data_IF_853485787689
#
_entry.id   IF_853485787689
#
_cell.length_a   1.000
_cell.length_b   1.000
_cell.length_c   1.000
_cell.angle_alpha   90.00
_cell.angle_beta   90.00
_cell.angle_gamma   90.00
#
_symmetry.space_group_name_H-M   'P 1'
#
loop_
_entity.id
_entity.type
_entity.pdbx_description
1 polymer ?
#
# COMPACT_ATOMS: atom_id res chain seq x y z
N UNK A 1 -10.82 9.17 5.92
CA UNK A 1 -8.78 8.83 5.19
C UNK A 1 -8.21 9.64 5.67
N UNK A 2 -7.25 9.49 6.17
CA UNK A 2 -5.80 10.14 6.77
C UNK A 2 -5.61 11.36 5.75
N UNK A 3 -5.93 12.62 5.64
CA UNK A 3 -5.46 13.67 4.69
C UNK A 3 -4.16 13.89 4.81
N UNK A 4 -3.48 13.37 6.07
CA UNK A 4 -1.91 14.05 6.17
C UNK A 4 -1.43 13.53 4.82
N UNK A 5 -1.43 12.12 5.03
CA UNK A 5 -0.51 10.80 4.40
C UNK A 5 -0.26 11.37 3.08
N UNK A 6 -1.88 11.57 2.43
CA UNK A 6 -1.46 11.66 1.59
C UNK A 6 -1.47 13.08 1.07
N UNK A 7 -1.23 14.38 1.87
CA UNK A 7 -0.64 15.40 1.57
C UNK A 7 0.57 15.64 1.47
N UNK A 8 1.40 14.59 2.40
CA UNK A 8 3.03 13.99 1.90
C UNK A 8 3.69 13.53 1.21
N UNK A 9 2.70 12.45 0.27
CA UNK A 9 2.70 12.21 -1.04
C UNK A 9 2.62 12.87 -1.83
N UNK A 10 1.55 13.48 -2.06
CA UNK A 10 1.49 14.55 -2.95
C UNK A 10 2.62 15.53 -3.06
N UNK A 11 3.03 15.91 -2.09
CA UNK A 11 4.22 17.30 -2.05
C UNK A 11 5.45 16.02 -1.72
N UNK A 12 5.49 15.04 -2.65
CA UNK A 12 6.77 14.04 -2.54
C UNK A 12 8.03 13.84 -1.34
N UNK A 13 7.23 14.09 -0.37
CA UNK A 13 7.89 13.44 0.94
C UNK A 13 7.95 11.70 0.65
N UNK A 14 6.76 11.54 0.57
CA UNK A 14 7.42 9.81 0.50
C UNK A 14 6.43 9.60 -1.22
N UNK A 15 6.90 8.61 -1.81
CA UNK A 15 6.61 7.46 -2.70
C UNK A 15 6.11 6.33 -2.61
N UNK A 16 4.94 6.00 -3.17
CA UNK A 16 4.05 5.16 -2.61
C UNK A 16 4.25 4.50 -4.13
N UNK A 17 3.70 2.87 -3.58
CA UNK A 17 3.09 2.26 -4.73
C UNK A 17 1.87 1.71 -3.90
N UNK A 18 0.59 1.10 -4.81
CA UNK A 18 -0.74 0.83 -4.56
C UNK A 18 -0.83 -0.42 -5.79
N UNK A 19 -1.30 -1.66 -5.12
CA UNK A 19 -1.14 -2.89 -6.13
C UNK A 19 -2.67 -2.87 -5.73
N UNK A 20 -2.97 -3.89 -6.95
CA UNK A 20 -4.55 -3.82 -7.18
C UNK A 20 -5.35 -4.67 -6.02
N UNK A 21 -4.33 -4.81 -5.04
CA UNK A 21 -5.37 -5.93 -3.87
C UNK A 21 -5.24 -4.33 -2.94
N UNK A 22 -4.63 -3.37 -2.72
CA UNK A 22 -5.04 -2.37 -1.88
C UNK A 22 -6.01 -1.44 -2.44
N UNK A 23 -5.79 -1.34 -3.87
CA UNK A 23 -6.87 -0.67 -4.41
C UNK A 23 -8.41 -1.61 -4.33
N UNK A 24 -8.56 -2.78 -4.38
CA UNK A 24 -9.68 -3.31 -3.87
C UNK A 24 -10.30 -3.08 -2.30
N UNK A 25 -9.18 -3.06 -1.41
CA UNK A 25 -9.68 -2.93 -0.31
C UNK A 25 -9.99 -1.63 0.07
N UNK A 26 -9.33 -0.56 -0.16
CA UNK A 26 -9.87 0.82 0.06
C UNK A 26 -11.06 1.04 -0.28
N UNK A 27 -11.94 0.28 -1.49
CA UNK A 27 -13.15 0.30 -2.02
C UNK A 27 -14.18 -0.22 -1.25
N UNK A 28 -14.01 -1.62 -0.90
CA UNK A 28 -15.21 -2.39 0.10
C UNK A 28 -15.79 -1.85 0.96
N UNK A 29 -15.14 -1.22 2.13
CA UNK A 29 -16.36 -0.30 3.32
C UNK A 29 -16.58 0.95 2.43
N UNK A 30 -16.34 1.95 2.15
CA UNK A 30 -17.42 2.73 1.04
C UNK A 30 -18.38 2.19 0.05
N UNK A 31 -18.40 1.08 -0.30
CA UNK A 31 -19.12 0.62 -1.84
C UNK A 31 -19.83 -0.34 -0.75
N UNK A 32 -20.05 -0.85 0.58
CA UNK A 32 -20.99 -1.62 1.46
C UNK A 32 -21.58 -0.58 1.90
N UNK A 33 -21.45 0.71 1.99
CA UNK A 33 -21.86 1.19 2.76
C UNK A 33 -22.69 2.37 1.94
N UNK A 34 -22.72 2.19 0.49
CA UNK A 34 -23.06 2.61 -0.58
C UNK A 34 -23.08 4.30 -0.45
N UNK A 35 -21.78 4.64 -0.02
CA UNK A 35 -21.06 5.63 -0.31
C UNK A 35 -19.76 5.72 -1.64
N UNK A 36 -20.87 5.90 -2.16
CA UNK A 36 -20.06 6.04 -3.39
C UNK A 36 -19.70 7.53 -3.85
N UNK A 37 -20.09 8.34 -3.31
CA UNK A 37 -18.79 9.87 -3.43
C UNK A 37 -17.61 8.92 -2.67
N UNK A 38 -16.94 8.58 -1.58
CA UNK A 38 -16.16 8.37 -1.06
C UNK A 38 -15.22 7.42 -2.22
N UNK A 39 -16.28 6.25 -2.27
CA UNK A 39 -15.49 5.35 -3.22
C UNK A 39 -14.82 6.13 -4.68
N UNK A 40 -15.35 7.14 -5.37
CA UNK A 40 -15.09 7.82 -6.37
C UNK A 40 -13.87 8.78 -5.88
N UNK A 41 -13.93 9.19 -4.71
CA UNK A 41 -12.68 9.97 -4.30
C UNK A 41 -10.82 8.99 -3.96
N UNK A 42 -11.54 7.54 -3.58
CA UNK A 42 -10.34 7.15 -3.49
C UNK A 42 -9.99 6.50 -4.85
N UNK A 43 -11.07 5.68 -5.92
CA UNK A 43 -10.52 5.99 -7.21
C UNK A 43 -9.37 6.96 -8.04
N UNK A 44 -10.03 8.13 -7.69
CA UNK A 44 -9.00 9.46 -8.20
C UNK A 44 -7.79 9.94 -7.88
N UNK A 45 -8.16 9.45 -6.34
CA UNK A 45 -6.95 9.38 -5.46
C UNK A 45 -5.78 8.65 -5.79
N UNK A 46 -5.97 7.24 -5.92
CA UNK A 46 -5.14 6.00 -6.65
C UNK A 46 -4.67 6.42 -8.48
N UNK A 47 -5.38 7.16 -8.93
CA UNK A 47 -5.29 7.61 -10.45
C UNK A 47 -4.25 8.29 -10.84
N UNK A 48 -4.29 9.72 -10.01
CA UNK A 48 -4.26 10.68 -10.43
C UNK A 48 -2.99 11.40 -9.35
N UNK A 49 -3.04 11.16 -7.81
CA UNK A 49 -2.53 11.31 -6.93
C UNK A 49 -0.65 11.74 -7.20
N UNK A 50 0.11 12.43 -7.61
CA UNK A 50 1.28 12.87 -7.68
C UNK A 50 2.20 11.23 -6.86
N UNK A 51 2.96 10.82 -7.58
CA UNK A 51 3.53 9.98 -6.45
C UNK A 51 3.45 8.55 -5.98
N UNK A 52 2.47 8.15 -6.48
CA UNK A 52 1.31 6.90 -6.79
C UNK A 52 2.10 6.49 -7.63
N UNK A 53 2.65 5.41 -7.85
CA UNK A 53 2.80 4.10 -8.67
C UNK A 53 1.69 3.28 -8.65
N UNK A 54 1.30 3.03 -9.81
CA UNK A 54 0.18 1.67 -9.88
C UNK A 54 0.82 0.55 -9.90
N UNK A 55 0.87 -0.61 -9.85
CA UNK A 55 1.84 -1.81 -9.96
C UNK A 55 0.70 -2.57 -10.46
N UNK A 56 1.00 -3.29 -11.78
CA UNK A 56 0.33 -4.79 -12.44
C UNK A 56 1.45 -5.78 -11.58
N UNK A 57 0.51 -6.97 -10.89
CA UNK A 57 0.97 -7.99 -10.50
C UNK A 57 1.52 -8.53 -12.23
N UNK A 58 2.57 -9.70 -12.28
CA UNK A 58 3.24 -10.41 -13.28
C UNK A 58 3.24 -11.85 -12.58
N UNK A 59 4.33 -12.43 -13.43
CA UNK A 59 4.68 -14.03 -13.01
C UNK A 59 6.04 -13.66 -12.02
N UNK A 60 7.31 -12.50 -12.33
CA UNK A 60 8.17 -12.84 -11.56
C UNK A 60 7.80 -12.59 -9.97
N UNK A 61 6.57 -10.77 -9.63
CA UNK A 61 6.25 -11.02 -8.64
C UNK A 61 5.09 -11.81 -7.68
N UNK A 62 4.74 -12.48 -8.72
CA UNK A 62 4.34 -13.93 -8.40
C UNK A 62 5.26 -15.32 -7.38
N UNK A 63 6.53 -15.06 -8.16
CA UNK A 63 7.16 -16.27 -7.65
C UNK A 63 8.31 -15.53 -6.61
N UNK A 64 8.44 -13.83 -6.69
CA UNK A 64 9.18 -13.83 -5.18
C UNK A 64 7.61 -13.66 -3.95
N UNK A 65 6.61 -13.72 -4.25
CA UNK A 65 5.97 -13.33 -3.22
C UNK A 65 5.66 -15.19 -2.79
N UNK A 66 5.77 -16.28 -3.37
CA UNK A 66 5.80 -16.80 -3.03
C UNK A 66 7.06 -17.56 -2.59
N UNK A 67 8.19 -17.15 -2.44
CA UNK A 67 9.64 -17.31 -1.78
C UNK A 67 9.53 -16.79 -0.30
N UNK A 68 8.93 -15.05 -0.45
CA UNK A 68 8.61 -14.19 0.98
C UNK A 68 7.66 -15.22 1.78
N UNK A 69 6.41 -15.92 1.15
CA UNK A 69 5.46 -16.77 2.09
C UNK A 69 5.92 -17.88 2.49
N UNK A 70 6.69 -18.60 1.78
CA UNK A 70 7.70 -19.60 2.15
C UNK A 70 8.16 -19.25 3.95
N UNK A 71 8.86 -17.67 3.88
CA UNK A 71 10.04 -17.46 4.03
C UNK A 71 9.37 -17.17 5.73
N UNK A 72 8.42 -16.51 5.65
CA UNK A 72 7.71 -15.64 6.99
C UNK A 72 6.27 -16.14 7.57
N UNK A 73 5.82 -17.45 6.51
CA UNK A 73 4.53 -18.09 6.53
C UNK A 73 3.54 -17.02 6.93
N UNK A 74 3.47 -16.13 5.80
CA UNK A 74 2.42 -15.15 5.87
C UNK A 74 1.58 -15.63 4.43
N UNK A 75 -0.07 -14.45 4.39
CA UNK A 75 -0.21 -15.24 3.34
C UNK A 75 -0.23 -14.62 1.95
N UNK A 76 -0.24 -15.29 1.11
CA UNK A 76 -0.28 -15.04 -0.51
C UNK A 76 -0.31 -13.34 -1.21
N UNK A 77 -1.69 -13.15 -0.63
CA UNK A 77 -1.87 -11.47 -0.92
C UNK A 77 -1.27 -10.80 -0.01
N UNK A 78 -0.70 -10.70 0.82
CA UNK A 78 0.36 -9.60 1.34
C UNK A 78 1.64 -9.97 0.97
N UNK A 79 1.78 -10.94 0.44
CA UNK A 79 3.42 -10.84 -0.16
C UNK A 79 3.40 -10.68 -1.55
N UNK A 80 2.66 -10.69 -1.83
CA UNK A 80 2.29 -10.44 -3.37
C UNK A 80 2.05 -8.75 -3.08
N UNK A 81 1.93 -8.02 -2.78
CA UNK A 81 2.16 -6.62 -2.22
C UNK A 81 3.39 -6.15 -1.88
N UNK A 82 3.83 -7.32 -1.13
CA UNK A 82 5.32 -7.04 -0.67
C UNK A 82 6.67 -6.83 -2.02
N UNK A 83 6.14 -8.13 -2.54
CA UNK A 83 6.91 -8.35 -3.44
C UNK A 83 6.85 -7.14 -5.03
N UNK A 84 5.55 -6.81 -4.86
CA UNK A 84 5.49 -5.39 -6.00
C UNK A 84 6.63 -4.17 -5.37
N UNK A 85 6.22 -3.78 -3.92
CA UNK A 85 6.93 -2.87 -3.39
C UNK A 85 8.41 -3.62 -3.49
N UNK A 86 9.15 -4.73 -3.48
CA UNK A 86 10.41 -4.57 -3.73
C UNK A 86 10.97 -4.84 -5.44
N UNK A 87 9.89 -5.09 -5.99
CA UNK A 87 10.32 -4.78 -7.74
C UNK A 87 10.49 -2.97 -7.85
N UNK A 88 10.17 -2.22 -7.27
CA UNK A 88 10.19 -0.71 -7.57
C UNK A 88 11.13 0.23 -6.97
N UNK A 89 11.38 0.98 -7.51
CA UNK A 89 12.19 1.80 -6.16
C UNK A 89 11.63 2.94 -5.82
N UNK A 90 10.76 2.76 -4.67
CA UNK A 90 9.56 3.12 -3.91
C UNK A 90 10.26 2.68 -2.80
N UNK A 91 9.76 4.15 -1.87
CA UNK A 91 10.32 4.53 -0.60
C UNK A 91 9.72 3.00 0.99
N UNK A 92 8.10 2.82 0.33
CA UNK A 92 7.65 2.05 0.78
C UNK A 92 6.48 1.41 0.89
N UNK A 93 5.76 0.50 1.49
CA UNK A 93 4.26 -0.21 0.92
C UNK A 93 3.46 0.55 1.93
N UNK A 94 2.26 0.73 1.61
CA UNK A 94 1.12 1.46 2.42
C UNK A 94 0.10 0.03 2.78
N UNK A 95 0.27 -0.04 3.69
CA UNK A 95 -0.66 -1.30 4.05
C UNK A 95 -1.36 -1.10 5.54
N UNK A 96 -3.00 -1.99 5.85
CA UNK A 96 -3.30 -2.07 7.12
C UNK A 96 -3.09 -3.04 7.81
N UNK A 97 -2.22 -4.14 6.94
CA UNK A 97 -2.06 -5.28 7.30
C UNK A 97 -0.64 -5.14 8.72
N UNK A 98 -0.76 -5.42 10.11
CA UNK A 98 -0.03 -5.34 10.67
C UNK A 98 1.05 -6.53 10.89
N UNK A 99 0.64 -7.93 9.86
CA UNK A 99 1.80 -8.63 9.78
C UNK A 99 2.84 -8.87 8.55
N UNK A 100 2.70 -7.54 8.14
CA UNK A 100 3.78 -7.22 6.61
C UNK A 100 4.73 -6.38 7.15
N UNK A 101 4.77 -5.93 8.59
CA UNK A 101 6.19 -5.04 9.54
C UNK A 101 6.81 -6.46 9.88
N UNK A 102 6.54 -7.90 9.16
CA UNK A 102 7.46 -8.56 10.22
C UNK A 102 8.39 -8.80 8.73
N UNK A 103 8.09 -8.75 7.88
CA UNK A 103 8.74 -8.72 6.51
C UNK A 103 10.03 -7.62 6.69
N UNK A 104 11.29 -8.18 6.55
CA UNK A 104 12.39 -7.45 6.46
C UNK A 104 13.28 -6.82 5.83
N UNK A 105 12.81 -7.06 4.59
CA UNK A 105 13.00 -7.07 2.76
C UNK A 105 12.82 -5.50 2.39
N UNK A 106 11.37 -4.83 2.84
CA UNK A 106 10.86 -3.68 3.01
C UNK A 106 10.63 -2.95 3.80
N UNK A 107 10.09 -1.47 3.75
CA UNK A 107 10.04 -0.70 4.73
C UNK A 107 8.69 -0.39 4.67
N UNK A 108 7.83 -0.93 5.74
CA UNK A 108 6.10 -0.55 5.70
C UNK A 108 5.64 0.47 6.66
N UNK A 109 4.91 0.71 5.97
CA UNK A 109 4.07 1.79 6.48
C UNK A 109 2.68 1.58 6.78
N UNK A 110 2.06 1.52 7.78
CA UNK A 110 0.85 1.47 8.44
C UNK A 110 0.00 2.36 8.76
N UNK A 111 -1.57 2.42 8.16
CA UNK A 111 -2.12 3.91 7.71
C UNK A 111 -2.45 4.04 9.32
N UNK A 112 -2.87 3.08 9.82
CA UNK A 112 -3.43 3.62 11.00
C UNK A 112 -1.83 4.27 12.34
N UNK A 113 -1.12 3.87 11.99
CA UNK A 113 0.59 4.69 12.80
C UNK A 113 0.33 5.99 12.22
N UNK A 114 0.45 5.79 10.81
CA UNK A 114 0.46 7.21 9.85
C UNK A 114 -0.59 8.35 11.11
N UNK A 115 -1.86 7.48 10.54
CA UNK A 115 -2.76 8.54 11.11
C UNK A 115 -2.81 9.46 12.88
N UNK A 116 -1.52 8.80 13.40
CA UNK A 116 -1.78 8.84 14.75
C UNK A 116 0.14 9.81 15.11
N UNK A 117 0.89 9.38 14.22
CA UNK A 117 2.02 9.89 13.77
C UNK A 117 2.37 11.46 13.50
N UNK A 118 3.76 11.72 14.16
CA UNK A 118 4.30 13.06 13.61
C UNK A 118 4.16 13.03 11.91
N UNK A 119 4.88 14.41 11.53
CA UNK A 119 4.73 14.20 9.73
C UNK A 119 6.17 13.46 8.90
N UNK A 120 7.10 12.84 10.76
CA UNK A 120 7.75 12.29 10.20
C UNK A 120 8.22 10.64 9.97
N UNK A 121 7.80 10.36 9.57
CA UNK A 121 8.19 8.71 9.98
C UNK A 121 8.85 8.14 9.84
N UNK A 122 9.42 7.10 10.93
CA UNK A 122 10.81 6.39 10.40
C UNK A 122 10.43 5.12 9.88
N UNK A 123 11.58 5.76 8.70
CA UNK A 123 11.81 4.56 7.57
C UNK A 123 12.78 3.39 7.55
#
# INVERSE_FOLDING_TARGET
>A
MNNYLFDQIKDGVFSAIVTPITAAEVLVKPLKKGQMSAADKYRNAIRNMPNISNIKFDVEIGFMAGSLSAKYGLPLPDMLQVAAALSQPANAIITNDRDIQRVQETNVFLLSDLATSSPIVNI
#
